data_IF_116065677270
#
_entry.id   IF_116065677270
#
_cell.length_a   1.000
_cell.length_b   1.000
_cell.length_c   1.000
_cell.angle_alpha   90.00
_cell.angle_beta   90.00
_cell.angle_gamma   90.00
#
_symmetry.space_group_name_H-M   'P 1'
#
loop_
_entity.id
_entity.type
_entity.pdbx_description
1 polymer ?
#
# COMPACT_ATOMS: atom_id res chain seq x y z
N UNK A 1 10.05 -45.34 -10.02
CA UNK A 1 9.61 -44.45 -8.68
C UNK A 1 10.93 -43.35 -8.75
N UNK A 2 11.19 -41.98 -8.61
CA UNK A 2 12.00 -41.16 -8.10
C UNK A 2 12.30 -41.57 -6.89
N UNK A 3 13.59 -41.90 -6.39
CA UNK A 3 13.80 -41.77 -5.05
C UNK A 3 13.85 -40.31 -3.90
N UNK A 4 12.22 -40.18 -3.26
CA UNK A 4 12.44 -39.00 -2.46
C UNK A 4 13.83 -38.76 -1.49
N UNK A 5 14.32 -37.52 -1.75
CA UNK A 5 15.92 -36.77 -1.18
C UNK A 5 15.43 -36.05 -0.32
N UNK A 6 15.66 -36.48 0.94
CA UNK A 6 15.36 -36.10 2.35
C UNK A 6 16.48 -35.45 2.69
N UNK A 7 16.31 -34.03 3.32
CA UNK A 7 17.56 -32.71 3.64
C UNK A 7 17.71 -32.99 4.92
N UNK A 8 16.67 -33.02 6.24
CA UNK A 8 16.85 -33.38 7.35
C UNK A 8 16.34 -34.46 7.85
N UNK A 9 16.99 -35.33 9.20
CA UNK A 9 16.00 -35.74 9.83
C UNK A 9 16.97 -35.72 11.33
N UNK A 10 16.53 -36.47 12.11
CA UNK A 10 16.38 -35.95 13.39
C UNK A 10 17.56 -37.10 13.87
N UNK A 11 18.25 -36.22 15.48
CA UNK A 11 19.82 -36.97 15.67
C UNK A 11 18.68 -37.92 16.56
N UNK A 12 19.87 -38.55 17.86
CA UNK A 12 19.80 -39.33 19.24
C UNK A 12 18.80 -38.09 20.32
N UNK A 13 19.31 -37.18 20.00
CA UNK A 13 18.58 -36.14 21.03
C UNK A 13 17.38 -35.14 20.28
N UNK A 14 16.86 -35.96 18.93
CA UNK A 14 16.04 -35.24 18.27
C UNK A 14 16.42 -34.00 17.78
N UNK A 15 17.47 -33.83 17.83
CA UNK A 15 17.51 -32.48 17.15
C UNK A 15 17.77 -32.44 15.62
N UNK A 16 17.15 -31.15 14.72
CA UNK A 16 16.90 -31.54 13.20
C UNK A 16 18.44 -31.19 13.09
N UNK A 17 18.78 -32.34 11.90
CA UNK A 17 20.50 -32.20 11.33
C UNK A 17 20.21 -32.34 9.58
N UNK A 18 20.63 -31.06 9.48
CA UNK A 18 20.93 -30.85 7.91
C UNK A 18 21.48 -31.41 7.43
N UNK A 19 21.28 -32.03 5.90
CA UNK A 19 22.06 -33.00 5.36
C UNK A 19 23.89 -32.82 5.33
N UNK A 20 24.19 -31.54 5.00
CA UNK A 20 25.09 -30.97 4.87
C UNK A 20 25.81 -31.30 6.15
N UNK A 21 25.62 -31.41 7.43
CA UNK A 21 26.42 -31.46 8.58
C UNK A 21 26.38 -32.98 9.04
N UNK A 22 25.31 -34.07 8.27
CA UNK A 22 24.98 -35.73 8.00
C UNK A 22 26.17 -36.38 8.43
N UNK A 23 26.84 -36.85 9.22
CA UNK A 23 28.10 -37.98 9.16
C UNK A 23 27.14 -39.43 8.68
N UNK A 24 28.06 -40.68 8.22
CA UNK A 24 27.86 -42.13 7.88
C UNK A 24 27.92 -42.64 9.48
N UNK A 25 27.55 -43.70 9.62
CA UNK A 25 27.06 -44.49 11.02
C UNK A 25 27.03 -43.45 11.99
N UNK A 26 26.23 -42.66 11.81
CA UNK A 26 25.47 -42.00 12.96
C UNK A 26 24.05 -42.68 12.88
N UNK A 27 23.19 -42.70 14.05
CA UNK A 27 21.91 -42.99 13.55
C UNK A 27 20.95 -41.68 13.55
N UNK A 28 20.30 -41.67 12.49
CA UNK A 28 19.24 -40.86 12.26
C UNK A 28 17.82 -41.18 12.08
N UNK A 29 17.13 -40.62 12.40
CA UNK A 29 15.31 -40.67 12.57
C UNK A 29 14.67 -39.96 11.75
N UNK A 30 13.56 -40.70 11.01
CA UNK A 30 12.53 -39.30 10.19
C UNK A 30 11.73 -38.65 11.36
N UNK A 31 11.86 -37.23 11.12
CA UNK A 31 11.00 -36.45 11.90
C UNK A 31 9.77 -36.72 12.10
N UNK A 32 8.95 -37.57 11.18
CA UNK A 32 7.25 -37.99 10.84
C UNK A 32 7.59 -39.21 11.77
N UNK A 33 7.95 -40.42 11.00
CA UNK A 33 7.45 -41.66 11.42
C UNK A 33 8.62 -42.68 12.29
N UNK A 34 9.82 -41.63 12.46
CA UNK A 34 11.00 -42.06 13.60
C UNK A 34 11.55 -43.44 12.86
N UNK A 35 11.05 -43.89 11.93
CA UNK A 35 12.04 -44.85 11.64
C UNK A 35 13.37 -44.67 10.76
N UNK A 36 14.30 -45.26 11.20
CA UNK A 36 15.92 -45.49 10.85
C UNK A 36 16.13 -44.45 9.53
N UNK A 37 16.88 -43.67 9.41
CA UNK A 37 17.39 -42.98 7.88
C UNK A 37 18.86 -42.99 7.81
N UNK A 38 19.45 -43.16 6.46
CA UNK A 38 20.42 -43.48 6.14
C UNK A 38 21.14 -42.50 5.32
N UNK A 39 22.31 -42.06 5.55
CA UNK A 39 23.07 -41.01 4.61
C UNK A 39 23.46 -41.29 3.35
N UNK A 40 22.74 -40.98 2.01
CA UNK A 40 23.39 -41.35 1.02
C UNK A 40 23.93 -40.56 0.31
N UNK A 41 25.46 -41.02 0.01
CA UNK A 41 26.37 -40.33 0.04
C UNK A 41 27.05 -40.55 -1.30
N UNK A 42 27.08 -40.13 -2.88
CA UNK A 42 27.49 -40.77 -3.90
C UNK A 42 28.41 -39.63 -4.52
N UNK A 43 29.35 -40.46 -5.21
CA UNK A 43 30.00 -39.26 -6.43
C UNK A 43 29.54 -38.09 -7.25
N UNK A 44 28.21 -38.88 -8.01
CA UNK A 44 27.21 -37.98 -8.98
C UNK A 44 26.43 -37.21 -7.83
N UNK A 45 25.72 -38.21 -6.54
CA UNK A 45 24.53 -38.23 -6.59
C UNK A 45 24.50 -37.03 -5.52
N UNK A 46 23.56 -36.17 -5.16
CA UNK A 46 23.20 -34.67 -4.14
C UNK A 46 23.55 -35.96 -2.79
N UNK A 47 24.05 -35.76 -1.80
CA UNK A 47 24.13 -36.04 -0.51
C UNK A 47 22.62 -35.60 0.12
N UNK A 48 21.70 -36.70 0.49
CA UNK A 48 20.43 -36.71 0.61
C UNK A 48 20.23 -38.13 2.37
N UNK A 49 19.29 -38.26 2.92
CA UNK A 49 18.72 -39.07 3.72
C UNK A 49 17.82 -40.05 3.11
N UNK A 50 17.92 -41.23 2.87
CA UNK A 50 17.06 -41.87 2.89
C UNK A 50 15.88 -43.15 3.58
N UNK A 51 15.07 -43.19 3.52
CA UNK A 51 14.48 -44.18 4.73
C UNK A 51 15.03 -45.40 4.42
N UNK A 52 15.63 -46.52 5.79
CA UNK A 52 16.11 -47.45 5.36
C UNK A 52 15.38 -48.85 4.91
N UNK A 53 14.26 -48.92 5.89
CA UNK A 53 13.19 -48.91 5.65
C UNK A 53 11.86 -48.29 5.81
N UNK A 54 10.99 -48.04 4.47
CA UNK A 54 9.88 -47.07 4.76
C UNK A 54 8.25 -47.54 5.09
N UNK A 55 7.95 -46.98 6.17
CA UNK A 55 6.67 -47.35 6.56
C UNK A 55 5.24 -46.81 5.94
N UNK A 56 4.66 -47.74 5.42
CA UNK A 56 3.19 -47.63 4.64
C UNK A 56 2.51 -45.94 4.99
N UNK A 57 3.31 -45.26 6.13
CA UNK A 57 2.46 -44.06 6.45
C UNK A 57 3.19 -43.10 6.80
N UNK A 58 4.02 -43.30 5.83
CA UNK A 58 5.29 -41.63 5.70
C UNK A 58 5.42 -41.43 4.18
N UNK A 59 4.73 -40.20 4.16
CA UNK A 59 4.34 -39.78 3.37
C UNK A 59 5.83 -38.66 2.88
N UNK A 60 5.77 -38.21 2.08
CA UNK A 60 6.80 -37.18 1.72
C UNK A 60 5.92 -35.76 2.39
N UNK A 61 4.90 -35.20 2.78
CA UNK A 61 3.80 -34.76 2.95
C UNK A 61 4.21 -34.96 4.55
N UNK A 62 3.64 -36.03 5.04
CA UNK A 62 3.82 -36.48 6.41
C UNK A 62 5.13 -35.82 7.62
N UNK A 63 6.26 -36.28 6.46
CA UNK A 63 7.66 -35.76 6.62
C UNK A 63 7.60 -34.14 7.05
N UNK A 64 7.36 -33.61 5.54
CA UNK A 64 7.36 -32.35 5.94
C UNK A 64 6.76 -31.62 6.84
N UNK A 65 5.61 -31.64 6.91
CA UNK A 65 4.66 -31.51 8.07
C UNK A 65 5.55 -31.86 9.35
N UNK A 66 5.98 -32.67 9.97
CA UNK A 66 6.34 -32.80 11.36
C UNK A 66 7.91 -32.03 11.31
N UNK A 67 8.45 -31.77 10.25
CA UNK A 67 9.79 -31.16 10.14
C UNK A 67 9.56 -29.65 10.41
N UNK A 68 8.57 -29.40 9.72
CA UNK A 68 8.31 -27.64 9.90
C UNK A 68 7.69 -27.51 11.26
N UNK A 69 7.25 -28.05 11.75
CA UNK A 69 6.65 -27.67 13.21
C UNK A 69 7.96 -28.31 13.86
N UNK A 70 8.94 -29.07 13.80
CA UNK A 70 9.77 -28.84 14.98
C UNK A 70 10.99 -27.88 14.80
N UNK A 71 11.00 -27.27 12.92
CA UNK A 71 12.02 -26.28 12.95
C UNK A 71 11.47 -25.21 13.27
N UNK A 72 10.45 -24.85 13.45
CA UNK A 72 9.90 -23.35 13.70
C UNK A 72 9.69 -23.40 15.72
N UNK A 73 9.70 -24.53 15.52
CA UNK A 73 9.58 -24.72 17.41
C UNK A 73 11.32 -24.59 17.61
N UNK A 74 12.24 -24.69 17.20
CA UNK A 74 13.87 -24.89 17.68
C UNK A 74 14.38 -23.20 16.78
N UNK A 75 13.34 -22.76 15.74
CA UNK A 75 13.76 -21.09 15.65
C UNK A 75 13.38 -20.13 16.33
N UNK A 76 11.80 -20.51 17.59
CA UNK A 76 11.25 -19.87 18.35
C UNK A 76 12.11 -19.77 19.64
N UNK A 77 12.38 -21.51 19.73
CA UNK A 77 13.62 -21.11 20.88
C UNK A 77 14.74 -20.97 20.86
N UNK A 78 15.39 -20.39 19.86
CA UNK A 78 17.09 -19.81 19.64
C UNK A 78 16.90 -18.03 19.74
N UNK A 79 17.84 -17.27 19.98
CA UNK A 79 18.09 -16.26 20.17
C UNK A 79 17.84 -15.08 18.95
N UNK A 80 17.21 -16.26 17.82
CA UNK A 80 16.60 -14.83 16.70
C UNK A 80 15.60 -14.79 16.77
N UNK A 81 15.34 -12.90 16.07
CA UNK A 81 13.87 -12.86 16.42
C UNK A 81 12.58 -13.67 15.31
N UNK A 82 11.47 -13.70 15.96
CA UNK A 82 10.34 -14.90 15.06
C UNK A 82 9.57 -13.79 14.59
N UNK A 83 9.83 -13.50 13.37
CA UNK A 83 8.83 -11.86 12.92
C UNK A 83 7.81 -12.34 12.05
N UNK A 84 6.57 -11.69 12.25
CA UNK A 84 5.68 -11.99 11.44
C UNK A 84 5.27 -10.61 10.31
N UNK A 85 4.68 -10.94 9.24
CA UNK A 85 4.54 -9.78 8.20
C UNK A 85 3.26 -9.76 7.60
N UNK A 86 2.29 -9.18 7.96
CA UNK A 86 0.90 -8.89 7.24
C UNK A 86 0.52 -7.84 6.56
N UNK A 87 -0.36 -7.59 5.26
CA UNK A 87 -0.79 -6.51 4.39
C UNK A 87 -2.19 -5.78 5.11
N UNK A 88 -1.69 -4.40 5.15
CA UNK A 88 -2.70 -3.67 5.73
C UNK A 88 -2.95 -2.63 5.00
N UNK A 89 -3.60 -1.58 4.89
CA UNK A 89 -3.73 -0.63 4.03
C UNK A 89 -3.38 0.94 5.13
N UNK A 90 -2.83 1.99 4.62
CA UNK A 90 -2.15 3.30 5.11
C UNK A 90 -3.38 4.07 4.21
N UNK A 91 -4.08 4.81 5.04
CA UNK A 91 -4.99 5.91 4.53
C UNK A 91 -4.69 7.18 4.91
N UNK A 92 -5.24 8.04 3.97
CA UNK A 92 -5.41 9.21 4.50
C UNK A 92 -6.40 10.35 5.23
N UNK A 93 -5.97 10.70 6.27
CA UNK A 93 -6.65 10.96 7.87
C UNK A 93 -8.00 11.89 7.00
N UNK A 94 -8.08 12.28 6.26
CA UNK A 94 -9.55 12.28 5.68
C UNK A 94 -10.44 11.31 4.49
N UNK A 95 -9.81 9.66 4.59
CA UNK A 95 -10.28 9.18 3.99
C UNK A 95 -12.18 8.58 3.45
N UNK A 96 -12.27 8.84 5.00
CA UNK A 96 -14.10 8.91 4.65
C UNK A 96 -14.71 9.82 4.45
N UNK A 97 -13.98 11.20 4.50
CA UNK A 97 -15.32 12.12 4.14
C UNK A 97 -14.44 12.93 2.95
N UNK A 98 -13.54 12.62 2.09
CA UNK A 98 -12.97 13.20 1.42
C UNK A 98 -13.57 13.28 -0.20
N UNK A 99 -14.18 14.79 -0.07
CA UNK A 99 -15.00 15.10 -1.67
C UNK A 99 -13.84 14.90 -2.70
N UNK A 100 -12.58 14.33 -2.34
CA UNK A 100 -11.43 14.30 -3.69
C UNK A 100 -11.39 12.52 -3.80
N UNK A 101 -12.19 11.46 -2.93
CA UNK A 101 -12.00 10.24 -2.74
C UNK A 101 -13.72 9.53 -3.19
N UNK A 102 -13.69 9.98 -4.99
CA UNK A 102 -15.04 9.62 -5.26
C UNK A 102 -15.21 8.66 -6.54
N UNK A 103 -13.47 8.15 -6.73
CA UNK A 103 -13.33 7.61 -8.31
C UNK A 103 -13.08 6.08 -7.40
N UNK A 104 -13.88 4.82 -8.38
CA UNK A 104 -13.40 3.67 -7.86
C UNK A 104 -12.20 2.96 -8.49
N UNK A 105 -11.41 3.63 -9.42
CA UNK A 105 -10.50 3.44 -10.09
C UNK A 105 -9.25 3.29 -9.50
N UNK A 106 -9.01 4.33 -8.24
CA UNK A 106 -7.55 4.59 -8.04
C UNK A 106 -8.14 5.16 -6.49
N UNK A 107 -7.78 4.61 -5.43
CA UNK A 107 -7.36 4.75 -4.22
C UNK A 107 -6.50 5.69 -3.88
N UNK A 108 -5.80 6.96 -4.36
CA UNK A 108 -4.78 7.36 -3.88
C UNK A 108 -4.87 8.42 -2.54
N UNK A 109 -5.96 7.78 -1.41
CA UNK A 109 -5.98 7.81 -0.08
C UNK A 109 -6.07 6.59 0.29
N UNK A 110 -5.65 5.87 -0.10
CA UNK A 110 -5.52 4.44 0.69
C UNK A 110 -4.71 3.30 -0.73
N UNK A 111 -3.07 3.27 0.13
CA UNK A 111 -2.48 2.16 -0.24
C UNK A 111 -2.44 0.91 0.44
N UNK A 112 -1.39 -0.02 -0.15
CA UNK A 112 -0.98 -1.17 0.54
C UNK A 112 -0.08 -0.76 0.88
N UNK A 113 0.22 -1.23 1.97
CA UNK A 113 1.08 -1.17 3.37
C UNK A 113 1.35 -3.05 3.79
N UNK A 114 2.34 -2.92 4.65
CA UNK A 114 2.32 -4.37 5.53
C UNK A 114 2.71 -3.80 6.96
N UNK A 115 2.93 -4.51 8.10
CA UNK A 115 3.35 -4.33 9.16
C UNK A 115 4.25 -5.17 9.88
N UNK A 116 5.08 -4.95 10.37
CA UNK A 116 5.77 -6.25 10.93
C UNK A 116 6.29 -6.79 12.52
N UNK A 117 5.64 -7.75 12.79
CA UNK A 117 5.96 -7.83 14.79
C UNK A 117 6.83 -8.99 15.12
N UNK A 118 7.84 -9.05 16.15
CA UNK A 118 8.14 -10.04 16.43
C UNK A 118 7.61 -10.19 17.57
N UNK A 119 6.54 -11.75 16.68
CA UNK A 119 6.09 -12.70 18.07
C UNK A 119 6.86 -12.68 19.41
N UNK A 120 7.69 -12.47 19.56
CA UNK A 120 8.81 -13.06 20.54
C UNK A 120 8.58 -11.47 21.81
N UNK A 121 8.25 -10.55 21.59
CA UNK A 121 7.78 -9.59 22.02
C UNK A 121 6.37 -9.95 23.12
N UNK A 122 5.78 -10.90 22.71
CA UNK A 122 4.70 -11.02 22.81
C UNK A 122 4.10 -12.42 23.96
N UNK A 123 4.92 -13.17 22.95
CA UNK A 123 5.04 -14.65 23.70
C UNK A 123 5.88 -15.15 23.54
N UNK A 124 6.22 -16.27 24.81
CA UNK A 124 7.20 -16.92 25.14
C UNK A 124 7.38 -18.83 25.77
N UNK A 125 6.30 -18.83 25.13
CA UNK A 125 6.01 -20.65 25.09
C UNK A 125 5.32 -20.92 23.74
N UNK A 126 6.11 -22.07 23.12
CA UNK A 126 5.70 -22.34 21.66
C UNK A 126 4.95 -24.28 22.40
N UNK A 127 4.35 -24.47 22.03
CA UNK A 127 4.02 -25.91 22.13
C UNK A 127 3.70 -27.08 20.70
N UNK A 128 3.68 -27.45 20.66
CA UNK A 128 3.25 -28.21 19.21
C UNK A 128 2.30 -29.53 19.45
N UNK A 129 1.05 -29.67 18.75
CA UNK A 129 0.23 -30.13 18.99
C UNK A 129 -0.86 -30.14 19.79
N UNK A 130 -1.14 -28.63 20.57
CA UNK A 130 -1.78 -28.84 21.21
C UNK A 130 -2.77 -28.22 21.18
N UNK A 131 -4.04 -28.98 22.00
CA UNK A 131 -5.54 -28.41 22.08
C UNK A 131 -6.04 -27.33 22.40
N UNK A 132 -6.60 -26.14 22.15
CA UNK A 132 -6.89 -24.78 22.58
C UNK A 132 -8.31 -24.26 22.06
N UNK A 133 -9.47 -24.62 23.44
CA UNK A 133 -10.83 -24.01 23.09
C UNK A 133 -11.22 -25.09 22.25
N UNK A 134 -10.77 -26.38 22.03
CA UNK A 134 -11.42 -27.64 21.32
C UNK A 134 -10.65 -27.58 20.19
N UNK A 135 -9.55 -26.83 19.69
CA UNK A 135 -9.18 -27.06 18.44
C UNK A 135 -7.48 -27.30 18.77
N UNK A 136 -7.26 -28.27 18.02
CA UNK A 136 -5.60 -28.84 17.91
C UNK A 136 -4.54 -27.70 17.03
N UNK A 137 -3.40 -27.40 17.56
CA UNK A 137 -2.94 -26.62 16.98
C UNK A 137 -2.05 -27.16 16.24
N UNK A 138 -0.85 -26.94 15.34
CA UNK A 138 0.38 -27.89 15.12
C UNK A 138 1.47 -27.07 15.90
N UNK A 139 1.09 -25.74 16.12
CA UNK A 139 1.75 -24.56 17.26
C UNK A 139 1.18 -23.98 17.64
N UNK A 140 1.16 -24.11 19.04
CA UNK A 140 0.34 -23.04 19.70
C UNK A 140 1.83 -21.86 20.30
N UNK A 141 1.68 -20.63 19.80
CA UNK A 141 2.34 -20.21 21.05
C UNK A 141 1.49 -18.83 21.73
N UNK A 142 2.13 -18.70 23.11
CA UNK A 142 1.04 -18.87 24.22
C UNK A 142 2.18 -17.69 25.31
N UNK A 143 1.74 -17.04 26.09
CA UNK A 143 2.27 -16.05 26.62
C UNK A 143 2.37 -16.25 28.44
N UNK A 144 2.95 -16.90 29.15
CA UNK A 144 2.83 -17.97 30.40
C UNK A 144 2.42 -17.57 31.31
N UNK A 145 2.41 -15.42 31.57
CA UNK A 145 1.88 -14.92 32.40
C UNK A 145 -0.10 -14.52 31.29
N UNK A 146 -0.20 -14.88 30.03
CA UNK A 146 -1.42 -14.95 30.05
C UNK A 146 -2.33 -13.99 29.99
N UNK A 147 -1.13 -12.47 29.10
CA UNK A 147 -1.71 -11.51 28.98
C UNK A 147 -1.76 -11.41 27.59
N UNK A 148 -1.76 -12.06 26.38
CA UNK A 148 -1.99 -12.23 25.37
C UNK A 148 -2.85 -13.91 24.89
N UNK A 149 -3.60 -13.43 24.26
CA UNK A 149 -4.82 -15.01 23.43
C UNK A 149 -3.95 -15.36 22.80
N UNK A 150 -3.55 -16.99 22.60
CA UNK A 150 -2.64 -17.37 22.10
C UNK A 150 -2.82 -17.44 20.40
N UNK A 151 -1.63 -17.65 19.69
CA UNK A 151 -1.73 -17.82 18.06
C UNK A 151 -1.15 -19.31 18.01
N UNK A 152 -1.97 -19.46 16.79
CA UNK A 152 -1.84 -20.79 16.21
C UNK A 152 -0.69 -20.25 15.14
N UNK A 153 -0.31 -21.70 14.82
CA UNK A 153 0.83 -21.38 13.90
C UNK A 153 0.16 -22.73 12.99
N UNK A 154 -0.25 -22.81 12.07
CA UNK A 154 -0.54 -24.03 11.36
C UNK A 154 0.10 -24.23 10.08
N UNK A 155 0.50 -25.69 9.51
CA UNK A 155 1.86 -25.92 8.63
C UNK A 155 0.46 -26.42 7.13
N UNK A 156 0.18 -25.91 6.12
CA UNK A 156 -0.59 -26.51 4.96
C UNK A 156 0.86 -27.22 4.12
N UNK A 157 0.53 -28.54 4.20
CA UNK A 157 0.72 -29.39 3.10
C UNK A 157 -0.30 -29.94 1.74
N UNK A 158 -1.04 -30.58 2.36
CA UNK A 158 -1.79 -30.78 1.53
C UNK A 158 -3.39 -30.58 1.56
N UNK A 159 -3.95 -30.36 3.21
CA UNK A 159 -5.30 -29.48 3.79
C UNK A 159 -4.98 -28.48 4.21
N UNK A 160 -5.97 -27.88 3.84
CA UNK A 160 -6.00 -26.39 4.59
C UNK A 160 -6.97 -26.50 6.13
N UNK A 161 -6.77 -25.24 6.80
CA UNK A 161 -6.90 -25.10 8.43
C UNK A 161 -8.70 -25.56 8.06
N UNK A 162 -9.41 -26.14 8.75
CA UNK A 162 -10.74 -26.34 8.82
C UNK A 162 -11.76 -25.04 9.01
N UNK A 163 -12.81 -25.03 8.68
CA UNK A 163 -13.47 -23.59 8.66
C UNK A 163 -14.01 -23.28 10.11
N UNK A 164 -14.18 -24.37 10.77
CA UNK A 164 -15.06 -23.94 12.12
C UNK A 164 -13.87 -23.40 13.16
N UNK A 165 -12.26 -23.56 12.53
CA UNK A 165 -11.30 -23.40 13.55
C UNK A 165 -11.27 -21.54 13.01
N UNK A 166 -10.93 -21.31 11.60
CA UNK A 166 -11.12 -20.24 11.05
C UNK A 166 -12.28 -19.44 11.90
N UNK A 167 -13.18 -19.74 11.71
CA UNK A 167 -14.47 -19.17 12.60
C UNK A 167 -14.89 -19.03 13.75
N UNK A 168 -13.88 -19.56 14.79
CA UNK A 168 -13.66 -19.29 16.03
C UNK A 168 -13.12 -18.09 16.71
N UNK A 169 -12.58 -17.54 15.59
CA UNK A 169 -11.97 -16.39 15.77
C UNK A 169 -10.28 -16.10 16.69
N UNK A 170 -10.02 -17.12 16.63
CA UNK A 170 -8.54 -17.61 16.99
C UNK A 170 -7.43 -17.01 15.91
N UNK A 171 -6.51 -16.20 16.42
CA UNK A 171 -5.68 -16.03 15.31
C UNK A 171 -4.73 -16.87 14.66
N UNK A 172 -4.76 -17.18 13.73
CA UNK A 172 -3.85 -18.27 12.92
C UNK A 172 -3.21 -17.26 11.60
N UNK A 173 -1.98 -18.23 11.66
CA UNK A 173 -1.09 -18.03 10.65
C UNK A 173 -0.78 -19.33 10.05
N UNK A 174 -1.29 -19.51 8.89
CA UNK A 174 -1.32 -21.07 8.30
C UNK A 174 -0.35 -20.67 7.03
N UNK A 175 0.43 -21.65 7.19
CA UNK A 175 2.03 -21.83 6.26
C UNK A 175 2.26 -22.70 5.40
N UNK A 176 1.32 -22.47 4.06
CA UNK A 176 1.49 -23.60 3.03
C UNK A 176 3.30 -23.96 2.86
N UNK A 177 3.79 -24.96 2.22
CA UNK A 177 4.63 -25.21 2.21
C UNK A 177 5.19 -26.48 1.37
N UNK A 178 5.51 -26.30 0.08
CA UNK A 178 5.76 -27.26 -0.63
C UNK A 178 6.77 -27.97 -0.61
N UNK A 179 7.91 -27.69 -0.11
CA UNK A 179 9.08 -28.02 0.12
C UNK A 179 9.88 -27.74 0.77
N UNK A 180 11.41 -28.67 1.45
CA UNK A 180 12.35 -28.24 2.82
C UNK A 180 13.14 -26.65 2.39
N UNK A 181 12.86 -26.64 1.19
CA UNK A 181 13.86 -25.04 0.58
C UNK A 181 12.84 -23.76 1.13
N UNK A 182 11.34 -24.12 1.43
CA UNK A 182 10.95 -22.75 1.43
C UNK A 182 10.80 -22.81 2.77
N UNK A 183 10.69 -23.32 3.53
CA UNK A 183 10.67 -24.03 5.35
C UNK A 183 12.05 -22.79 5.59
N UNK A 184 13.28 -23.50 4.80
CA UNK A 184 14.22 -22.94 5.10
C UNK A 184 14.94 -21.65 4.52
N UNK A 185 13.94 -20.83 3.50
CA UNK A 185 14.05 -19.61 3.09
C UNK A 185 13.08 -18.82 4.16
N UNK A 186 12.27 -19.29 4.39
CA UNK A 186 11.76 -18.62 6.03
C UNK A 186 12.19 -18.56 7.07
N UNK A 187 13.19 -19.47 7.37
CA UNK A 187 14.01 -19.22 8.50
C UNK A 187 14.71 -18.72 8.94
N UNK A 188 15.41 -18.60 7.72
CA UNK A 188 16.76 -18.27 7.26
C UNK A 188 16.34 -16.31 6.74
N UNK A 189 15.57 -15.95 6.67
CA UNK A 189 15.09 -14.86 6.11
C UNK A 189 14.22 -14.21 7.38
N UNK A 190 13.75 -14.97 8.57
CA UNK A 190 13.41 -14.69 9.92
C UNK A 190 12.32 -14.05 10.11
N UNK A 191 11.57 -13.86 9.11
CA UNK A 191 10.20 -13.26 9.08
C UNK A 191 8.87 -14.37 8.18
N UNK A 192 8.03 -14.63 8.73
CA UNK A 192 6.24 -15.25 8.15
C UNK A 192 6.07 -14.08 7.54
N UNK A 193 5.72 -14.03 6.05
CA UNK A 193 5.22 -12.56 5.41
C UNK A 193 4.31 -13.41 4.60
N UNK A 194 3.04 -12.48 5.06
CA UNK A 194 1.33 -13.06 4.10
C UNK A 194 1.56 -12.83 2.53
N UNK A 195 1.92 -13.17 2.13
CA UNK A 195 1.56 -14.07 0.51
C UNK A 195 0.28 -14.96 -0.05
N UNK A 196 0.96 -15.10 -1.28
CA UNK A 196 -0.02 -16.28 -2.27
C UNK A 196 0.23 -17.51 -0.89
N UNK A 197 1.01 -17.92 -0.41
CA UNK A 197 1.26 -19.07 0.47
C UNK A 197 1.29 -19.24 2.10
N UNK A 198 1.41 -18.06 2.48
CA UNK A 198 0.99 -17.74 3.66
C UNK A 198 -0.55 -16.87 4.13
N UNK A 199 -1.08 -17.01 4.82
CA UNK A 199 -2.47 -16.52 5.66
C UNK A 199 -2.37 -16.05 6.83
N UNK A 200 -3.09 -15.35 7.41
CA UNK A 200 -3.33 -14.89 8.42
C UNK A 200 -5.14 -13.93 8.68
N UNK A 201 -5.65 -15.54 9.49
CA UNK A 201 -7.12 -14.97 9.92
C UNK A 201 -6.86 -14.47 11.16
N UNK A 202 -8.22 -13.00 11.11
CA UNK A 202 -8.24 -12.99 12.73
C UNK A 202 -7.39 -12.15 13.26
N UNK A 203 -6.23 -11.55 12.37
CA UNK A 203 -5.23 -10.99 12.99
C UNK A 203 -6.02 -9.55 12.83
N UNK A 204 -6.12 -8.26 13.68
CA UNK A 204 -6.68 -6.85 13.74
C UNK A 204 -5.63 -6.49 12.89
N UNK A 205 -6.11 -6.08 11.94
CA UNK A 205 -5.60 -4.98 10.64
C UNK A 205 -6.04 -3.47 11.56
N UNK A 206 -5.05 -2.91 11.80
CA UNK A 206 -4.76 -1.31 11.94
C UNK A 206 -4.72 -0.68 10.96
N UNK A 207 -5.72 -0.07 10.01
CA UNK A 207 -5.02 1.18 9.11
C UNK A 207 -3.94 1.94 9.61
N UNK A 208 -2.75 2.16 8.49
CA UNK A 208 -2.28 3.06 9.13
C UNK A 208 -2.48 4.44 8.89
N UNK A 209 -3.46 5.52 9.62
CA UNK A 209 -3.17 6.66 9.24
C UNK A 209 -1.39 7.24 9.11
N UNK A 210 -0.86 6.88 7.80
CA UNK A 210 0.32 7.11 7.37
C UNK A 210 0.30 8.89 6.77
N UNK A 211 0.76 9.81 6.66
CA UNK A 211 0.69 10.53 5.51
C UNK A 211 0.94 9.97 4.29
N UNK A 212 -0.19 9.49 3.77
CA UNK A 212 -0.31 9.17 2.09
C UNK A 212 -0.42 10.56 1.78
N UNK A 213 0.37 10.92 0.78
CA UNK A 213 0.43 12.10 0.01
C UNK A 213 -1.00 13.10 -0.12
N UNK A 214 -2.59 12.37 0.09
CA UNK A 214 -3.51 12.51 -0.09
C UNK A 214 -3.41 12.23 -2.20
N UNK A 215 -4.87 12.58 -2.69
CA UNK A 215 -5.22 12.67 -4.24
C UNK A 215 -4.61 14.23 -4.27
N UNK A 216 -3.42 14.26 -5.07
CA UNK A 216 -2.57 15.89 -5.27
C UNK A 216 -3.92 16.78 -6.26
N UNK A 217 -3.74 17.70 -5.97
CA UNK A 217 -4.98 18.91 -6.50
C UNK A 217 -4.15 19.70 -6.79
N UNK A 218 -5.10 20.53 -8.11
CA UNK A 218 -4.60 21.97 -8.43
C UNK A 218 -5.33 22.87 -7.51
N UNK A 219 -4.78 24.14 -7.07
CA UNK A 219 -5.56 25.07 -6.31
C UNK A 219 -4.90 26.89 -6.75
N UNK A 220 -5.82 27.29 -7.23
CA UNK A 220 -5.38 28.61 -7.92
C UNK A 220 -5.66 29.51 -6.39
N UNK A 221 -5.19 30.58 -6.41
CA UNK A 221 -5.51 31.18 -5.26
C UNK A 221 -5.65 33.19 -5.74
N UNK A 222 -6.62 33.74 -5.96
CA UNK A 222 -6.27 35.01 -6.12
C UNK A 222 -6.16 35.54 -4.63
N UNK A 223 -5.45 36.84 -5.03
CA UNK A 223 -5.07 37.38 -3.54
C UNK A 223 -5.63 38.89 -3.84
N UNK A 224 -5.73 39.80 -2.62
CA UNK A 224 -6.65 41.27 -2.17
C UNK A 224 -5.84 42.03 -3.48
N UNK A 225 -4.19 41.55 -3.55
CA UNK A 225 -3.33 42.78 -4.56
C UNK A 225 -3.70 42.26 -5.81
N UNK A 226 -4.49 41.17 -6.04
CA UNK A 226 -4.87 41.37 -7.86
C UNK A 226 -4.06 40.26 -8.57
N UNK A 227 -2.63 39.53 -7.61
CA UNK A 227 -1.70 38.62 -8.03
C UNK A 227 -2.83 37.20 -7.95
N UNK A 228 -2.59 36.40 -9.42
CA UNK A 228 -2.86 34.95 -8.83
C UNK A 228 -1.80 34.15 -8.43
N UNK A 229 -2.15 33.20 -7.85
CA UNK A 229 -1.07 32.42 -7.59
C UNK A 229 -1.95 30.27 -7.76
N UNK A 230 -0.70 29.63 -8.24
CA UNK A 230 -0.66 28.33 -9.01
C UNK A 230 -0.23 27.53 -7.98
N UNK A 231 -0.95 26.37 -6.89
CA UNK A 231 0.47 25.29 -6.44
C UNK A 231 -0.81 24.01 -6.71
N UNK A 232 0.26 23.01 -6.52
CA UNK A 232 -0.11 21.79 -6.37
C UNK A 232 -0.29 21.62 -4.43
N UNK A 233 -1.39 20.97 -3.87
CA UNK A 233 -1.69 20.49 -2.59
C UNK A 233 -2.33 19.04 -2.67
N UNK A 234 -2.34 18.60 -1.36
CA UNK A 234 -2.73 17.20 -1.40
C UNK A 234 -3.92 17.63 -0.93
N UNK A 235 -5.16 16.25 -0.91
CA UNK A 235 -6.83 16.63 -0.53
C UNK A 235 -6.77 16.66 1.00
N UNK A 236 -5.89 16.77 1.74
CA UNK A 236 -5.74 16.84 3.01
C UNK A 236 -5.56 18.41 3.55
N UNK A 237 -5.32 19.15 2.71
CA UNK A 237 -5.19 20.87 3.16
C UNK A 237 -5.86 21.69 2.47
N UNK A 238 -6.79 21.23 1.45
CA UNK A 238 -7.63 21.95 0.20
C UNK A 238 -8.38 22.86 0.86
N UNK A 239 -8.92 22.92 2.37
CA UNK A 239 -9.42 23.61 2.95
C UNK A 239 -8.46 24.62 3.74
N UNK A 240 -7.72 24.73 3.52
CA UNK A 240 -6.01 25.47 4.40
C UNK A 240 -6.42 26.95 3.22
N UNK A 241 -6.69 28.11 3.91
CA UNK A 241 -6.84 29.01 2.83
C UNK A 241 -5.85 30.22 2.90
N UNK A 242 -5.23 31.03 2.42
CA UNK A 242 -4.69 31.89 2.54
C UNK A 242 -4.96 32.96 3.07
N UNK A 243 -4.25 33.70 4.34
CA UNK A 243 -4.56 34.77 4.74
C UNK A 243 -5.15 36.19 3.80
N UNK A 244 -4.16 36.33 2.54
CA UNK A 244 -4.23 37.25 2.02
C UNK A 244 -5.23 36.85 0.81
N UNK A 245 -5.85 35.34 0.64
CA UNK A 245 -7.07 35.62 -0.27
C UNK A 245 -8.09 35.68 -0.41
N UNK A 246 -8.51 36.63 -1.74
CA UNK A 246 -9.88 36.61 -1.90
C UNK A 246 -11.05 35.82 -2.61
N UNK A 247 -10.44 34.74 -3.54
CA UNK A 247 -10.71 33.38 -3.73
C UNK A 247 -10.11 32.69 -3.93
N UNK A 248 -10.32 31.16 -3.88
CA UNK A 248 -9.73 30.51 -4.18
C UNK A 248 -10.37 29.08 -5.30
N UNK A 249 -9.89 28.09 -6.06
CA UNK A 249 -10.52 27.57 -6.67
C UNK A 249 -9.42 26.37 -6.36
N UNK A 250 -10.02 24.84 -5.63
CA UNK A 250 -9.31 23.63 -5.95
C UNK A 250 -10.20 22.95 -6.91
N UNK A 251 -9.04 21.86 -7.64
CA UNK A 251 -9.76 21.04 -8.66
C UNK A 251 -8.90 19.45 -8.87
N UNK A 252 -9.16 18.63 -9.40
CA UNK A 252 -8.42 17.24 -9.97
C UNK A 252 -7.16 17.79 -10.72
N UNK A 253 -6.09 16.82 -10.61
CA UNK A 253 -4.82 17.11 -11.02
C UNK A 253 -4.81 16.59 -12.41
N UNK A 254 -5.50 15.45 -12.39
CA UNK A 254 -5.77 14.91 -14.06
C UNK A 254 -6.22 15.86 -15.11
N UNK A 255 -7.15 16.96 -14.37
CA UNK A 255 -7.10 18.12 -15.57
C UNK A 255 -6.15 18.53 -16.45
N UNK A 256 -5.30 18.77 -15.85
CA UNK A 256 -3.75 19.33 -16.79
C UNK A 256 -3.74 18.64 -18.15
N UNK A 257 -3.94 17.38 -18.47
CA UNK A 257 -4.08 17.18 -20.09
C UNK A 257 -4.74 17.40 -20.10
N UNK A 258 -5.83 18.35 -20.11
CA UNK A 258 -6.56 19.09 -20.85
C UNK A 258 -6.81 20.80 -20.95
N UNK A 259 -6.55 21.23 -20.06
CA UNK A 259 -6.64 22.20 -19.37
C UNK A 259 -5.75 23.05 -18.95
N UNK A 260 -4.75 24.24 -18.61
CA UNK A 260 -3.66 24.85 -17.73
C UNK A 260 -4.48 25.40 -16.95
N UNK A 261 -3.87 24.64 -15.76
CA UNK A 261 -4.68 25.19 -14.26
C UNK A 261 -4.34 26.79 -13.75
N UNK A 262 -3.60 27.49 -14.39
CA UNK A 262 -3.26 29.01 -14.09
C UNK A 262 -4.23 29.87 -14.90
N UNK A 263 -4.52 29.34 -16.22
CA UNK A 263 -5.58 30.23 -16.84
C UNK A 263 -6.93 29.70 -16.44
N UNK A 264 -7.25 28.32 -16.23
CA UNK A 264 -8.44 27.78 -15.74
C UNK A 264 -8.81 28.79 -14.67
N UNK A 265 -7.70 28.58 -13.75
CA UNK A 265 -8.16 29.73 -12.26
C UNK A 265 -8.37 31.22 -12.21
N UNK A 266 -7.76 31.75 -13.41
CA UNK A 266 -8.10 32.87 -13.69
C UNK A 266 -9.91 33.15 -14.26
N UNK A 267 -10.33 32.25 -15.29
CA UNK A 267 -11.21 32.03 -16.08
C UNK A 267 -11.90 32.16 -14.67
N UNK A 268 -12.28 30.95 -14.01
CA UNK A 268 -13.02 31.18 -13.19
C UNK A 268 -12.95 32.13 -11.80
N UNK A 269 -12.05 32.58 -11.42
CA UNK A 269 -12.10 34.27 -10.83
C UNK A 269 -13.06 35.05 -11.50
N UNK A 270 -12.47 35.17 -12.97
CA UNK A 270 -13.28 36.34 -13.61
C UNK A 270 -14.75 36.09 -13.50
N UNK A 271 -15.44 34.67 -13.59
CA UNK A 271 -16.67 34.37 -13.50
C UNK A 271 -17.13 34.85 -12.19
N UNK A 272 -16.50 34.88 -10.95
CA UNK A 272 -17.00 34.75 -9.16
C UNK A 272 -16.75 36.67 -8.95
N UNK A 273 -15.56 37.39 -9.90
CA UNK A 273 -15.51 38.42 -9.48
C UNK A 273 -15.83 39.76 -10.10
N UNK A 274 -15.90 41.02 -9.87
CA UNK A 274 -15.54 42.24 -10.67
C UNK A 274 -13.97 42.61 -10.81
N UNK A 275 -14.45 42.77 -12.14
CA UNK A 275 -12.99 43.62 -12.08
C UNK A 275 -11.57 42.94 -12.25
N UNK A 276 -12.10 41.35 -12.24
CA UNK A 276 -10.32 40.78 -12.42
C UNK A 276 -9.61 40.56 -13.89
N UNK A 277 -8.63 41.27 -14.25
CA UNK A 277 -8.05 41.65 -15.30
C UNK A 277 -6.76 41.19 -15.28
N UNK A 278 -6.50 39.99 -16.40
CA UNK A 278 -5.34 39.57 -16.66
C UNK A 278 -5.14 39.13 -18.07
N UNK A 279 -3.86 39.09 -18.20
CA UNK A 279 -3.33 39.05 -19.35
C UNK A 279 -3.85 37.70 -20.61
N UNK A 280 -3.42 36.59 -19.48
CA UNK A 280 -3.98 35.05 -19.89
C UNK A 280 -5.58 35.45 -20.61
N UNK A 281 -6.22 36.24 -20.18
CA UNK A 281 -7.51 36.15 -20.04
C UNK A 281 -8.02 37.22 -21.47
N UNK A 282 -7.05 37.38 -22.00
CA UNK A 282 -7.11 38.99 -23.01
C UNK A 282 -7.05 38.28 -24.63
N UNK A 283 -7.79 38.58 -25.49
CA UNK A 283 -7.84 38.26 -26.78
C UNK A 283 -6.71 38.47 -27.76
N UNK A 284 -5.76 39.97 -27.45
CA UNK A 284 -4.33 39.99 -27.81
C UNK A 284 -3.47 39.21 -27.65
N UNK A 285 -3.68 38.42 -25.90
CA UNK A 285 -2.15 38.00 -25.34
C UNK A 285 -2.16 36.29 -25.70
N UNK A 286 -1.60 36.07 -27.18
CA UNK A 286 -1.64 34.67 -27.73
C UNK A 286 0.06 34.34 -27.73
N UNK A 287 -0.52 32.82 -27.27
CA UNK A 287 0.47 31.45 -27.64
C UNK A 287 1.80 32.12 -29.17
N UNK A 288 2.91 32.14 -29.17
CA UNK A 288 3.44 32.36 -30.24
C UNK A 288 3.61 30.65 -30.58
N UNK A 289 3.36 30.29 -32.14
CA UNK A 289 3.24 28.77 -32.37
C UNK A 289 4.72 28.27 -32.36
N UNK A 290 5.94 29.05 -32.88
CA UNK A 290 7.21 29.06 -32.82
C UNK A 290 7.76 28.91 -31.88
N UNK A 291 7.75 29.67 -30.70
CA UNK A 291 8.69 29.75 -29.75
C UNK A 291 7.95 29.24 -28.17
N UNK A 292 6.61 28.87 -28.34
CA UNK A 292 5.77 28.75 -27.44
C UNK A 292 5.72 29.79 -26.05
N UNK A 293 6.33 30.73 -26.46
CA UNK A 293 6.05 31.87 -25.48
C UNK A 293 5.29 32.97 -25.74
N UNK A 294 3.98 33.50 -24.65
CA UNK A 294 3.07 34.11 -24.75
C UNK A 294 3.40 35.96 -25.30
N UNK A 295 2.89 36.38 -26.22
CA UNK A 295 3.10 37.37 -26.31
C UNK A 295 1.45 38.41 -26.69
N UNK A 296 1.64 39.73 -26.41
CA UNK A 296 0.63 40.69 -26.60
C UNK A 296 1.11 41.11 -28.05
N UNK A 297 -0.45 40.44 -28.61
CA UNK A 297 0.06 41.17 -30.34
C UNK A 297 -0.73 42.80 -30.87
N UNK A 298 -0.84 43.84 -29.54
CA UNK A 298 -0.79 44.58 -29.63
C UNK A 298 0.83 45.75 -29.77
N UNK A 299 1.55 44.55 -29.13
CA UNK A 299 2.99 45.28 -29.20
C UNK A 299 3.99 46.41 -29.89
N UNK A 300 3.34 46.01 -30.97
CA UNK A 300 4.30 47.20 -33.02
C UNK A 300 3.01 48.07 -33.04
N UNK A 301 1.65 47.53 -32.76
CA UNK A 301 0.42 48.66 -33.14
C UNK A 301 0.68 49.46 -31.95
N UNK A 302 0.57 49.55 -31.03
CA UNK A 302 0.74 50.49 -29.95
C UNK A 302 1.23 50.63 -28.63
N UNK A 303 2.78 50.42 -29.05
CA UNK A 303 3.90 50.57 -28.29
C UNK A 303 3.75 49.72 -26.96
N UNK A 304 2.84 48.41 -26.81
CA UNK A 304 2.75 47.56 -25.55
C UNK A 304 3.93 46.74 -25.73
N UNK A 305 4.63 46.69 -24.56
CA UNK A 305 5.44 45.52 -24.25
C UNK A 305 5.24 44.08 -24.49
N UNK A 306 6.01 43.77 -25.43
CA UNK A 306 5.89 42.64 -26.35
C UNK A 306 5.34 41.00 -25.21
N UNK A 307 6.19 40.98 -24.10
CA UNK A 307 5.96 40.39 -22.95
C UNK A 307 5.33 40.91 -21.98
N UNK A 308 4.19 41.22 -21.93
CA UNK A 308 3.74 41.97 -20.78
C UNK A 308 3.73 40.81 -19.66
N UNK A 309 4.08 41.70 -18.43
CA UNK A 309 3.38 40.73 -16.68
C UNK A 309 2.14 41.03 -16.68
N UNK A 310 1.30 39.40 -16.49
CA UNK A 310 0.30 38.84 -16.47
C UNK A 310 -0.45 40.13 -15.60
N UNK A 311 -0.26 40.42 -14.97
CA UNK A 311 -1.09 41.45 -14.16
C UNK A 311 -0.72 43.28 -14.54
N UNK A 312 -0.30 43.52 -15.66
CA UNK A 312 -0.18 44.77 -16.57
C UNK A 312 -1.52 44.62 -16.91
N UNK A 313 -2.30 43.77 -17.31
CA UNK A 313 -4.09 43.70 -17.37
C UNK A 313 -4.71 44.98 -17.06
N UNK A 314 -4.35 45.04 -15.73
CA UNK A 314 -5.21 45.76 -14.49
C UNK A 314 -5.22 47.27 -15.15
N UNK A 315 -4.03 47.52 -15.74
CA UNK A 315 -4.09 49.12 -16.31
C UNK A 315 -4.01 49.15 -17.84
N UNK A 316 -4.35 48.23 -18.44
CA UNK A 316 -4.11 48.40 -19.99
C UNK A 316 -5.81 48.59 -20.09
N UNK A 317 -5.35 49.85 -21.05
CA UNK A 317 -6.72 50.30 -21.54
C UNK A 317 -7.18 49.41 -22.86
N UNK A 318 -6.60 48.75 -23.34
CA UNK A 318 -6.48 47.92 -24.60
C UNK A 318 -7.12 46.66 -24.22
N UNK A 319 -6.84 46.12 -22.66
CA UNK A 319 -7.84 45.00 -22.42
C UNK A 319 -8.71 44.48 -22.80
N UNK A 320 -8.91 43.29 -23.43
CA UNK A 320 -10.38 42.90 -24.58
C UNK A 320 -10.28 41.49 -24.16
N UNK A 321 -11.36 40.45 -23.50
CA UNK A 321 -11.42 39.81 -22.30
C UNK A 321 -11.78 38.62 -24.68
N UNK A 322 -10.98 37.60 -24.55
CA UNK A 322 -11.07 36.46 -24.94
C UNK A 322 -12.71 35.61 -24.56
N UNK A 323 -13.53 35.97 -25.73
CA UNK A 323 -14.63 35.12 -25.27
C UNK A 323 -14.72 33.37 -24.99
N UNK A 324 -13.66 33.36 -26.06
CA UNK A 324 -13.74 31.91 -26.65
C UNK A 324 -12.98 31.13 -25.24
N UNK A 325 -11.82 31.88 -24.81
CA UNK A 325 -11.15 31.24 -23.52
C UNK A 325 -12.24 30.92 -22.01
N UNK A 326 -12.80 31.90 -22.06
CA UNK A 326 -14.33 31.94 -21.16
C UNK A 326 -15.08 30.71 -21.18
N UNK A 327 -15.53 30.63 -22.71
CA UNK A 327 -16.33 29.35 -22.69
C UNK A 327 -15.91 28.28 -22.50
N UNK A 328 -14.74 27.69 -23.55
CA UNK A 328 -13.73 26.97 -23.08
C UNK A 328 -13.21 26.01 -21.71
N UNK A 329 -13.09 26.99 -21.09
CA UNK A 329 -12.71 26.17 -19.85
C UNK A 329 -13.85 26.08 -19.05
N UNK A 330 -14.80 27.28 -19.05
CA UNK A 330 -16.57 26.96 -18.32
C UNK A 330 -17.13 25.83 -18.67
N UNK A 331 -17.30 25.24 -19.57
CA UNK A 331 -17.57 23.80 -20.81
C UNK A 331 -17.15 22.51 -19.24
N UNK A 332 -15.72 22.67 -19.13
CA UNK A 332 -15.07 21.78 -18.12
C UNK A 332 -15.68 21.50 -17.03
N UNK A 333 -16.05 22.73 -16.29
CA UNK A 333 -16.56 22.46 -14.56
C UNK A 333 -17.82 21.68 -14.48
N UNK A 334 -18.31 21.12 -15.87
CA UNK A 334 -19.59 20.00 -16.03
C UNK A 334 -18.69 18.47 -15.49
N UNK A 335 -17.24 18.14 -15.97
CA UNK A 335 -16.24 17.43 -16.25
C UNK A 335 -16.04 16.56 -15.11
N UNK A 336 -15.72 17.93 -13.95
CA UNK A 336 -14.67 17.96 -13.17
C UNK A 336 -14.78 17.72 -11.43
N UNK A 337 -15.02 17.57 -10.53
CA UNK A 337 -15.21 17.52 -9.11
C UNK A 337 -14.26 19.20 -8.90
N UNK A 338 -14.63 19.94 -8.25
CA UNK A 338 -14.18 21.11 -7.79
C UNK A 338 -14.76 22.08 -6.37
N UNK A 339 -13.75 22.80 -5.86
CA UNK A 339 -14.41 23.17 -4.40
C UNK A 339 -13.66 24.72 -5.18
N UNK A 340 -14.77 25.55 -4.49
CA UNK A 340 -14.73 27.08 -4.47
C UNK A 340 -15.21 28.28 -2.84
N UNK A 341 -14.22 28.74 -3.00
CA UNK A 341 -13.85 29.44 -1.66
C UNK A 341 -13.81 30.79 -1.61
N UNK A 342 -14.48 31.92 -0.95
CA UNK A 342 -14.39 33.15 -1.33
C UNK A 342 -14.29 33.85 -0.05
N UNK A 343 -13.52 35.16 0.18
CA UNK A 343 -13.38 35.64 1.89
C UNK A 343 -14.47 36.11 2.02
N UNK A 344 -14.72 36.07 3.54
CA UNK A 344 -15.92 35.62 4.43
C UNK A 344 -16.75 34.59 4.49
N UNK A 345 -16.62 33.54 3.57
CA UNK A 345 -16.82 32.12 4.07
C UNK A 345 -16.18 31.48 4.89
N UNK A 346 -16.51 30.27 5.42
CA UNK A 346 -15.67 29.35 6.49
C UNK A 346 -14.86 28.38 5.44
N UNK A 347 -13.88 27.75 6.23
CA UNK A 347 -12.94 26.72 5.63
C UNK A 347 -13.39 25.95 4.47
N UNK A 348 -14.30 25.41 4.84
CA UNK A 348 -15.09 24.37 3.79
C UNK A 348 -14.85 24.96 2.56
N UNK A 349 -15.64 26.26 2.01
CA UNK A 349 -16.11 26.45 0.97
C UNK A 349 -17.23 25.95 0.36
N UNK A 350 -17.30 26.09 -1.18
CA UNK A 350 -18.77 25.07 -1.29
C UNK A 350 -17.66 24.04 -2.49
N UNK A 351 -18.50 22.80 -2.18
CA UNK A 351 -18.12 21.44 -3.23
C UNK A 351 -19.17 21.79 -4.22
N UNK A 352 -18.65 21.27 -5.66
CA UNK A 352 -19.11 20.98 -7.13
C UNK A 352 -18.71 19.24 -7.56
N UNK A 353 -19.70 18.33 -7.24
CA UNK A 353 -19.18 17.12 -7.38
C UNK A 353 -19.80 16.71 -8.98
N UNK A 354 -18.43 16.64 -9.86
CA UNK A 354 -18.86 15.79 -11.35
C UNK A 354 -20.19 14.87 -11.49
N UNK A 355 -20.95 14.93 -11.98
CA UNK A 355 -22.06 14.02 -12.42
C UNK A 355 -23.48 14.69 -11.30
N UNK A 356 -23.19 15.21 -10.73
CA UNK A 356 -24.80 15.20 -9.86
C UNK A 356 -24.96 16.89 -10.51
N UNK A 357 -25.98 16.46 -12.38
CA UNK A 357 -27.19 16.70 -12.59
C UNK A 357 -28.20 16.31 -11.79
N UNK A 358 -28.99 17.02 -11.02
CA UNK A 358 -30.22 16.78 -10.14
C UNK A 358 -31.30 16.36 -11.39
N UNK A 359 -31.55 15.33 -10.78
CA UNK A 359 -32.94 14.18 -10.81
C UNK A 359 -33.70 15.11 -10.72
#
# INVERSE_FOLDING_TARGET
MAELKYTYALDKNENCIGIGNAQKGIEYRCPHCKGEMVVKEGSIKVKHYAHKIRPQNCSYETYLHALAKKRIEEWFNSDSALNISFRTKDRCSNFEHCLWNHDDYTSYCEKKSSRSFNLKNYYNVITREKTYKGFRADLLLSDSENRHEPIFIEILVSHQCEKEKIESGMRIIEVALSSEYELDDIIRNGIISEDETTMFYNFRRKDGITRTCGMQLNKFVLLESMKGLYKRISCNEYTHRYSSAIFEITFDYYTNRTIDPLTFGWVIAYKNYENVRNCFLCKYYKTNYYTSERICCLYKKKGIERHCKSSEALRCNEFSIDKNIINENCDYLSYITYNIWKKGMGNEGIDYIKGKVAQ
#
